data_IF_702353487519
#
_entry.id   IF_702353487519
#
_cell.length_a   1.000
_cell.length_b   1.000
_cell.length_c   1.000
_cell.angle_alpha   90.00
_cell.angle_beta   90.00
_cell.angle_gamma   90.00
#
_symmetry.space_group_name_H-M   'P 1'
#
loop_
_entity.id
_entity.type
_entity.pdbx_description
1 polymer ?
#
# COMPACT_ATOMS: atom_id res chain seq x y z
N UNK A 1 0.05 21.09 23.47
CA UNK A 1 1.50 20.32 22.71
C UNK A 1 0.73 19.41 21.82
N UNK A 2 0.90 19.58 20.35
CA UNK A 2 0.46 19.15 19.06
C UNK A 2 1.70 18.22 18.78
N UNK A 3 1.50 16.71 18.29
CA UNK A 3 2.78 15.83 18.37
C UNK A 3 2.90 15.95 16.51
N UNK A 4 3.64 16.47 15.42
CA UNK A 4 3.15 16.23 14.22
C UNK A 4 3.91 14.68 13.97
N UNK A 5 2.88 14.01 13.60
CA UNK A 5 2.83 12.76 13.18
C UNK A 5 3.24 12.93 11.67
N UNK A 6 4.37 13.55 11.29
CA UNK A 6 5.16 13.88 10.28
C UNK A 6 5.41 12.18 9.59
N UNK A 7 4.48 11.63 8.07
CA UNK A 7 3.97 10.91 8.02
C UNK A 7 5.12 10.76 7.20
N UNK A 8 6.74 10.03 7.40
CA UNK A 8 7.48 10.37 6.38
C UNK A 8 6.86 9.19 5.35
N UNK A 9 6.64 9.42 4.34
CA UNK A 9 5.92 8.58 2.94
C UNK A 9 7.10 8.07 2.47
N UNK A 10 7.93 6.63 3.37
CA UNK A 10 8.25 5.61 2.65
C UNK A 10 7.72 5.26 1.33
N UNK A 11 8.68 5.00 0.44
CA UNK A 11 8.35 4.85 -1.14
C UNK A 11 7.17 4.35 -1.65
N UNK A 12 6.14 5.40 -1.51
CA UNK A 12 4.41 5.19 -1.35
C UNK A 12 4.53 5.52 -3.16
N UNK A 13 4.43 5.05 -3.80
CA UNK A 13 3.43 5.68 -4.98
C UNK A 13 2.16 5.32 -5.49
N UNK A 14 1.29 5.99 -5.54
CA UNK A 14 -0.23 5.81 -6.01
C UNK A 14 -0.61 4.97 -7.35
N UNK A 15 0.88 5.40 -8.17
CA UNK A 15 1.26 5.03 -9.52
C UNK A 15 1.72 3.53 -9.26
N UNK A 16 2.50 3.15 -8.19
CA UNK A 16 1.91 1.45 -8.09
C UNK A 16 0.61 0.56 -8.37
N UNK A 17 -0.31 1.59 -8.15
CA UNK A 17 -1.47 0.48 -7.77
C UNK A 17 -2.47 1.10 -8.88
N UNK A 18 -1.98 2.25 -9.69
CA UNK A 18 -3.19 2.92 -10.77
C UNK A 18 -2.41 3.75 -11.39
N UNK A 19 -1.46 2.67 -12.08
CA UNK A 19 -0.94 3.28 -13.61
C UNK A 19 -1.75 4.02 -14.20
N UNK A 20 -1.16 4.99 -14.65
CA UNK A 20 -1.47 5.89 -15.89
C UNK A 20 -2.06 5.28 -17.22
N UNK A 21 -2.07 4.03 -17.31
CA UNK A 21 -2.29 3.22 -18.54
C UNK A 21 -2.87 1.82 -18.14
N UNK A 22 -3.91 1.70 -18.50
CA UNK A 22 -4.67 0.47 -18.37
C UNK A 22 -3.65 -0.61 -19.40
N UNK A 23 -2.87 -2.01 -18.51
CA UNK A 23 -2.49 -2.59 -19.57
C UNK A 23 -3.23 -3.36 -20.58
N UNK A 24 -2.81 -3.41 -21.56
CA UNK A 24 -3.46 -4.26 -23.02
C UNK A 24 -4.68 -5.29 -22.80
N UNK A 25 -4.18 -6.21 -21.90
CA UNK A 25 -5.30 -7.07 -21.15
C UNK A 25 -6.66 -6.43 -21.16
N UNK A 26 -6.50 -5.43 -20.17
CA UNK A 26 -7.61 -5.15 -19.64
C UNK A 26 -8.56 -3.89 -20.80
N UNK A 27 -8.16 -3.76 -21.87
CA UNK A 27 -8.46 -3.41 -23.00
C UNK A 27 -9.62 -4.26 -23.50
N UNK A 28 -9.09 -5.47 -23.85
CA UNK A 28 -9.50 -6.46 -24.65
C UNK A 28 -10.97 -6.77 -23.57
N UNK A 29 -11.45 -6.78 -22.48
CA UNK A 29 -12.10 -6.66 -21.72
C UNK A 29 -12.51 -6.11 -20.49
N UNK A 30 -12.78 -4.95 -21.04
CA UNK A 30 -13.49 -3.75 -19.62
C UNK A 30 -14.05 -4.00 -18.45
N UNK A 31 -14.83 -5.34 -18.34
CA UNK A 31 -15.53 -5.98 -17.36
C UNK A 31 -14.53 -6.82 -16.37
N UNK A 32 -13.08 -7.23 -17.19
CA UNK A 32 -12.22 -7.62 -15.98
C UNK A 32 -11.56 -6.57 -14.64
N UNK A 33 -11.70 -7.79 -13.76
CA UNK A 33 -11.03 -7.20 -12.01
C UNK A 33 -9.47 -6.74 -12.51
N UNK A 34 -9.07 -5.80 -12.35
CA UNK A 34 -7.59 -5.41 -12.34
C UNK A 34 -7.04 -6.87 -11.50
N UNK A 35 -5.36 -7.15 -11.77
CA UNK A 35 -4.67 -7.96 -10.71
C UNK A 35 -4.53 -7.16 -9.65
N UNK A 36 -5.06 -7.96 -8.53
CA UNK A 36 -5.00 -7.13 -7.35
C UNK A 36 -3.75 -6.69 -6.80
N UNK A 37 -2.67 -6.39 -6.50
CA UNK A 37 -1.81 -6.37 -6.10
C UNK A 37 -1.30 -7.52 -4.71
N UNK A 38 -0.56 -8.31 -5.05
CA UNK A 38 -0.37 -8.96 -3.49
C UNK A 38 0.18 -7.80 -2.50
N UNK A 39 -0.65 -7.40 -1.44
CA UNK A 39 -0.50 -7.30 -0.33
C UNK A 39 0.10 -8.15 0.69
N UNK A 40 1.76 -7.94 0.87
CA UNK A 40 1.58 -8.85 2.50
C UNK A 40 1.01 -9.52 3.56
N UNK A 41 0.17 -10.53 3.88
CA UNK A 41 -0.15 -10.81 5.30
C UNK A 41 0.52 -10.65 6.31
N UNK A 42 0.19 -9.43 6.85
CA UNK A 42 0.42 -8.58 8.41
C UNK A 42 -0.96 -8.95 9.44
N UNK A 43 -0.44 -9.29 10.52
CA UNK A 43 -1.21 -9.93 11.81
C UNK A 43 -1.39 -8.45 12.56
N UNK A 44 -2.31 -8.72 13.35
CA UNK A 44 -3.02 -7.59 14.44
C UNK A 44 -1.33 -7.31 15.69
N UNK A 45 -0.66 -8.41 15.57
CA UNK A 45 0.53 -8.67 16.66
C UNK A 45 1.47 -7.17 15.81
N UNK A 46 1.96 -7.36 14.64
CA UNK A 46 2.48 -6.60 13.64
C UNK A 46 1.95 -5.15 14.05
N UNK A 47 0.94 -4.31 13.49
CA UNK A 47 0.55 -3.39 13.76
C UNK A 47 0.80 -3.01 15.21
N UNK A 48 0.15 -3.51 16.13
CA UNK A 48 0.52 -3.10 17.55
C UNK A 48 2.26 -2.81 17.87
N UNK A 49 3.17 -3.72 17.47
CA UNK A 49 4.33 -3.52 17.68
C UNK A 49 4.81 -2.46 16.89
N UNK A 50 4.35 -1.95 15.54
CA UNK A 50 4.94 -1.02 14.28
C UNK A 50 4.15 0.47 15.23
N UNK A 51 2.85 0.24 15.99
CA UNK A 51 2.54 1.46 16.74
C UNK A 51 3.23 1.38 18.00
N UNK A 52 3.44 0.74 19.30
CA UNK A 52 4.26 0.88 20.11
C UNK A 52 5.95 1.47 19.45
N UNK A 53 6.46 1.07 18.38
CA UNK A 53 7.79 1.46 18.23
C UNK A 53 7.54 3.05 17.58
N UNK A 54 6.04 3.41 17.09
CA UNK A 54 6.42 4.37 16.24
C UNK A 54 6.86 4.55 14.76
N UNK A 55 6.77 3.58 14.81
CA UNK A 55 7.44 3.27 12.92
C UNK A 55 7.23 1.58 12.31
N UNK A 56 6.81 1.35 11.15
CA UNK A 56 6.47 -0.07 10.51
C UNK A 56 8.23 -0.66 11.13
N UNK A 57 7.73 -2.10 11.17
CA UNK A 57 9.30 -2.65 11.77
C UNK A 57 8.99 -4.09 10.78
N UNK A 58 8.28 -4.36 9.75
CA UNK A 58 8.43 -5.38 8.87
C UNK A 58 8.60 -5.10 7.43
N UNK A 59 9.07 -6.01 6.86
CA UNK A 59 9.41 -6.04 5.49
C UNK A 59 7.97 -6.37 4.17
#
# INVERSE_FOLDING_TARGET
MYFPIALIKGNFSITTYYPPEPPLKHLLNPFRKNDIPQVPEFTIGMLIASARAGRWLYD
#
